data_IF_630342784098
#
_entry.id   IF_630342784098
#
_cell.length_a   1.000
_cell.length_b   1.000
_cell.length_c   1.000
_cell.angle_alpha   90.00
_cell.angle_beta   90.00
_cell.angle_gamma   90.00
#
_symmetry.space_group_name_H-M   'P 1'
#
loop_
_entity.id
_entity.type
_entity.pdbx_description
1 polymer ?
#
# COMPACT_ATOMS: atom_id res chain seq x y z
N UNK A 1 -12.94 6.77 -4.70
CA UNK A 1 -12.42 5.31 -5.72
C UNK A 1 -12.88 4.40 -4.67
N UNK A 2 -13.23 3.66 -5.61
CA UNK A 2 -13.62 2.39 -4.80
C UNK A 2 -13.37 0.93 -5.58
N UNK A 3 -12.42 -0.21 -4.84
CA UNK A 3 -11.80 -1.61 -5.51
C UNK A 3 -12.34 -2.46 -5.02
N UNK A 4 -12.33 -3.62 -5.47
CA UNK A 4 -12.76 -4.95 -5.39
C UNK A 4 -11.30 -5.69 -5.45
N UNK A 5 -11.56 -6.91 -4.31
CA UNK A 5 -10.18 -7.52 -4.32
C UNK A 5 -9.45 -8.04 -5.76
N UNK A 6 -10.07 -8.26 -6.63
CA UNK A 6 -9.24 -8.91 -7.61
C UNK A 6 -8.40 -7.98 -8.61
N UNK A 7 -8.65 -6.83 -9.14
CA UNK A 7 -8.01 -6.29 -10.52
C UNK A 7 -8.25 -5.13 -10.99
N UNK A 8 -8.34 -4.17 -9.74
CA UNK A 8 -9.13 -3.19 -9.53
C UNK A 8 -8.24 -1.97 -9.18
N UNK A 9 -6.82 -1.87 -9.50
CA UNK A 9 -5.63 -0.85 -8.89
C UNK A 9 -6.01 0.24 -9.83
N UNK A 10 -4.62 1.45 -9.02
CA UNK A 10 -4.58 2.34 -9.53
C UNK A 10 -3.04 2.21 -9.15
N UNK A 11 -1.85 2.83 -10.80
CA UNK A 11 -0.82 2.72 -10.98
C UNK A 11 -0.13 4.08 -11.18
N UNK A 12 0.86 4.45 -10.96
CA UNK A 12 2.27 5.47 -11.23
C UNK A 12 3.36 5.14 -11.37
N UNK A 13 4.05 5.86 -12.73
CA UNK A 13 5.56 4.33 -13.08
C UNK A 13 5.92 5.95 -13.19
N UNK A 14 7.51 5.81 -12.34
CA UNK A 14 8.95 6.48 -11.95
C UNK A 14 9.92 6.13 -12.44
N UNK A 15 10.81 7.04 -13.27
CA UNK A 15 12.19 6.63 -13.35
C UNK A 15 12.99 7.00 -13.27
N UNK A 16 13.16 8.34 -11.97
CA UNK A 16 13.77 8.59 -11.40
C UNK A 16 13.67 9.71 -9.72
N UNK A 17 14.27 10.07 -9.17
CA UNK A 17 14.18 10.78 -7.95
C UNK A 17 13.26 10.90 -6.66
N UNK A 18 12.66 11.90 -6.32
CA UNK A 18 11.99 11.65 -5.05
C UNK A 18 10.04 11.67 -5.61
N UNK A 19 9.59 10.61 -5.22
CA UNK A 19 7.63 10.10 -5.57
C UNK A 19 7.68 10.22 -4.10
N UNK A 20 6.08 11.03 -3.76
CA UNK A 20 5.14 10.89 -3.18
C UNK A 20 4.08 10.33 -2.97
N UNK A 21 3.42 9.38 -2.83
CA UNK A 21 2.40 8.91 -2.50
C UNK A 21 1.21 9.08 -1.27
N UNK A 22 0.04 9.45 -1.73
CA UNK A 22 -0.88 10.02 -0.10
C UNK A 22 -2.03 9.32 -0.58
N UNK A 23 -3.04 8.54 -0.27
CA UNK A 23 -4.37 7.94 -0.51
C UNK A 23 -4.94 7.69 0.94
N UNK A 24 -6.24 7.84 0.69
CA UNK A 24 -7.04 7.10 2.25
C UNK A 24 -7.82 6.22 1.89
N UNK A 25 -7.93 5.45 2.67
CA UNK A 25 -8.16 4.08 2.62
C UNK A 25 -9.08 3.68 3.72
N UNK A 26 -10.44 3.09 3.38
CA UNK A 26 -11.41 2.61 4.52
C UNK A 26 -11.88 1.19 3.35
N UNK A 27 -11.49 0.19 4.64
CA UNK A 27 -12.55 -1.09 4.50
C UNK A 27 -13.94 -0.78 4.68
N UNK A 28 -14.77 -1.16 3.33
CA UNK A 28 -16.16 -1.57 3.61
C UNK A 28 -16.38 -2.75 4.18
N UNK A 29 -16.14 -3.65 3.15
CA UNK A 29 -16.75 -5.04 3.99
C UNK A 29 -14.83 -6.00 3.60
N UNK A 30 -15.24 -7.07 4.38
CA UNK A 30 -14.24 -7.86 4.12
C UNK A 30 -14.28 -9.17 4.73
N UNK A 31 -14.90 -10.43 4.05
CA UNK A 31 -15.33 -11.57 4.00
C UNK A 31 -13.58 -12.43 3.86
N UNK A 32 -12.83 -11.71 3.30
CA UNK A 32 -11.67 -12.46 3.35
C UNK A 32 -10.58 -12.26 4.59
N UNK A 33 -9.56 -13.28 4.82
CA UNK A 33 -9.27 -12.85 5.55
C UNK A 33 -7.69 -12.08 5.91
N UNK A 34 -7.39 -11.65 4.90
CA UNK A 34 -6.27 -10.37 4.65
C UNK A 34 -6.63 -10.06 2.71
N UNK A 35 -6.04 -9.02 2.73
CA UNK A 35 -5.42 -8.13 1.07
C UNK A 35 -4.19 -7.13 1.23
N UNK A 36 -3.28 -7.25 0.23
CA UNK A 36 -2.34 -6.40 -0.52
C UNK A 36 -3.22 -4.71 -0.56
N UNK A 37 -3.25 -3.82 -0.56
CA UNK A 37 -3.79 -2.61 -0.34
C UNK A 37 -2.72 -1.73 -1.03
N UNK A 38 -1.19 -1.48 -1.52
CA UNK A 38 -0.43 -0.86 -2.06
C UNK A 38 0.62 -1.82 -2.10
N UNK A 39 1.64 -1.82 -3.89
CA UNK A 39 2.68 -2.81 -4.18
C UNK A 39 3.62 -1.72 -4.67
N UNK A 40 4.92 -1.50 -4.41
CA UNK A 40 5.83 -0.88 -5.19
C UNK A 40 6.75 -1.60 -5.76
N UNK A 41 6.76 -1.89 -7.03
CA UNK A 41 7.96 -2.58 -7.94
C UNK A 41 9.18 -1.48 -8.31
N UNK A 42 10.61 -3.02 -8.62
CA UNK A 42 11.06 -2.24 -9.51
C UNK A 42 11.11 -3.23 -10.87
N UNK A 43 11.81 -3.64 -11.64
CA UNK A 43 12.58 -4.44 -12.86
C UNK A 43 12.41 -5.69 -12.32
N UNK A 44 12.38 -6.32 -11.10
CA UNK A 44 12.93 -7.24 -10.86
C UNK A 44 11.34 -8.06 -9.72
N UNK A 45 10.59 -7.46 -9.70
CA UNK A 45 9.06 -7.60 -8.70
C UNK A 45 9.61 -6.82 -7.69
N UNK A 46 8.42 -6.93 -6.98
CA UNK A 46 7.75 -5.83 -5.74
C UNK A 46 8.92 -5.86 -4.80
N UNK A 47 9.18 -5.25 -3.93
CA UNK A 47 10.06 -4.90 -2.95
C UNK A 47 9.44 -4.06 -1.73
N UNK A 48 8.07 -3.41 -1.81
CA UNK A 48 7.26 -3.32 -0.59
C UNK A 48 5.06 -3.56 -1.11
N UNK A 49 5.03 -4.52 -0.19
CA UNK A 49 3.92 -4.76 -0.33
C UNK A 49 3.14 -4.68 1.08
N UNK A 50 1.98 -3.55 1.18
CA UNK A 50 1.33 -3.29 2.43
C UNK A 50 -0.09 -3.98 2.28
N UNK A 51 -0.16 -4.99 3.21
CA UNK A 51 -1.26 -6.11 3.38
C UNK A 51 -2.01 -5.22 4.64
N UNK A 52 -3.16 -5.79 4.57
CA UNK A 52 -4.34 -5.60 6.19
C UNK A 52 -4.59 -6.60 6.35
N UNK A 53 -4.92 -7.47 7.42
CA UNK A 53 -5.30 -8.41 8.24
C UNK A 53 -7.05 -7.98 8.39
N UNK A 54 -7.46 -9.16 8.55
CA UNK A 54 -8.92 -8.79 9.38
C UNK A 54 -9.16 -8.13 10.57
N UNK A 55 -8.37 -8.17 11.45
CA UNK A 55 -8.21 -7.67 12.87
C UNK A 55 -7.89 -6.43 12.48
N UNK A 56 -7.33 -5.63 11.49
CA UNK A 56 -6.98 -4.45 11.29
C UNK A 56 -5.59 -3.87 11.07
N UNK A 57 -4.87 -5.59 11.58
CA UNK A 57 -3.07 -5.19 11.11
C UNK A 57 -2.98 -4.74 9.92
N UNK A 58 -1.87 -3.16 9.60
CA UNK A 58 -1.15 -3.28 8.83
C UNK A 58 0.11 -4.17 8.63
N UNK A 59 0.56 -4.51 7.53
CA UNK A 59 2.06 -4.85 7.87
C UNK A 59 2.19 -5.18 6.66
N UNK A 60 3.92 -5.08 6.24
CA UNK A 60 5.30 -5.31 5.28
C UNK A 60 4.75 -7.02 4.98
N UNK A 61 4.89 -7.26 3.51
CA UNK A 61 4.45 -8.42 3.66
C UNK A 61 5.95 -9.16 3.39
N UNK A 62 6.76 -8.35 2.66
CA UNK A 62 8.35 -8.83 3.26
C UNK A 62 8.48 -8.24 4.51
N UNK A 63 9.45 -9.78 5.17
CA UNK A 63 9.67 -9.15 6.49
C UNK A 63 8.30 -9.49 7.73
N UNK A 64 7.29 -9.03 7.48
CA UNK A 64 6.17 -9.38 8.07
C UNK A 64 5.51 -8.75 9.42
N UNK A 65 6.65 -7.31 9.50
CA UNK A 65 6.62 -6.41 10.58
C UNK A 65 5.04 -5.72 10.16
N UNK A 66 4.74 -5.10 11.92
CA UNK A 66 3.39 -4.64 11.35
C UNK A 66 3.70 -2.88 11.18
N UNK A 67 3.14 -2.22 10.54
CA UNK A 67 3.17 -1.35 10.46
C UNK A 67 2.56 -0.29 11.04
N UNK A 68 1.20 -0.50 11.28
CA UNK A 68 0.10 0.01 12.25
C UNK A 68 -1.23 -0.87 12.68
N UNK A 69 -1.94 -0.73 13.13
CA UNK A 69 -3.33 -1.15 13.92
C UNK A 69 -4.45 -0.67 13.65
N UNK A 70 -5.55 -0.96 13.84
CA UNK A 70 -6.69 -0.50 13.95
C UNK A 70 -7.61 -0.65 12.16
N UNK A 71 -7.04 -0.53 11.52
CA UNK A 71 -7.06 -0.41 9.94
C UNK A 71 -8.61 -1.64 10.27
N UNK A 72 -9.60 -1.63 10.69
CA UNK A 72 -11.27 -1.85 10.94
C UNK A 72 -12.05 -2.10 10.08
N UNK A 73 -12.97 -2.83 9.55
CA UNK A 73 -13.95 -2.11 8.55
C UNK A 73 -14.94 -0.93 9.21
N UNK A 74 -14.86 0.20 8.32
CA UNK A 74 -15.39 1.22 8.94
C UNK A 74 -14.48 2.77 9.08
N UNK A 75 -13.36 2.07 9.11
CA UNK A 75 -12.37 3.21 9.62
C UNK A 75 -11.37 3.97 8.73
N UNK A 76 -11.00 4.68 8.61
CA UNK A 76 -10.87 5.76 7.32
C UNK A 76 -9.27 5.55 7.96
N UNK A 77 -8.36 5.53 6.93
CA UNK A 77 -6.85 5.46 7.24
C UNK A 77 -6.27 6.45 6.48
N UNK A 78 -5.14 7.38 6.47
CA UNK A 78 -4.33 8.03 5.16
C UNK A 78 -2.95 6.95 5.41
N UNK A 79 -2.48 6.98 4.06
CA UNK A 79 -1.50 6.11 4.07
C UNK A 79 -0.33 7.19 2.83
N UNK A 80 1.20 7.31 3.39
CA UNK A 80 1.56 8.17 2.50
C UNK A 80 2.50 7.70 2.27
N UNK A 81 3.41 7.67 1.15
CA UNK A 81 4.96 6.70 1.11
C UNK A 81 6.13 8.19 0.29
N UNK A 82 7.14 8.03 0.70
CA UNK A 82 8.06 9.11 0.53
C UNK A 82 8.76 8.29 -0.01
N UNK A 83 9.57 8.46 -1.24
CA UNK A 83 10.37 7.32 -2.07
C UNK A 83 11.37 8.08 -2.39
N UNK A 84 12.63 7.85 -2.20
CA UNK A 84 13.87 8.13 -2.52
C UNK A 84 14.35 6.75 -3.56
N UNK A 85 14.60 7.20 -4.58
CA UNK A 85 14.80 6.02 -5.67
C UNK A 85 16.21 5.91 -5.05
N UNK A 86 16.62 4.63 -5.04
CA UNK A 86 18.07 4.20 -4.21
C UNK A 86 18.71 4.48 -3.03
N UNK A 87 17.83 5.02 -2.20
CA UNK A 87 18.06 5.19 -0.94
C UNK A 87 16.98 4.69 -0.15
N UNK A 88 15.96 5.27 -0.15
CA UNK A 88 14.98 5.14 1.49
C UNK A 88 13.32 4.82 0.56
N UNK A 89 12.40 4.01 1.31
CA UNK A 89 11.08 4.28 0.56
C UNK A 89 10.70 4.23 2.32
N UNK A 90 9.96 5.45 2.61
CA UNK A 90 9.11 5.51 4.03
C UNK A 90 8.03 5.50 3.97
N UNK A 91 6.69 4.68 4.98
CA UNK A 91 5.68 4.77 5.26
C UNK A 91 4.99 5.31 6.13
N UNK A 92 4.48 6.47 6.02
CA UNK A 92 3.36 6.89 7.00
C UNK A 92 1.93 6.98 6.93
N UNK A 93 1.52 6.14 8.53
CA UNK A 93 0.00 6.32 8.56
C UNK A 93 -0.59 7.03 9.25
N UNK A 94 -1.42 7.90 8.86
CA UNK A 94 -2.11 9.24 9.42
C UNK A 94 -1.14 10.05 9.95
N UNK A 95 -0.32 10.22 9.05
CA UNK A 95 1.17 11.06 9.40
C UNK A 95 2.50 10.79 9.87
N UNK A 96 2.05 9.98 10.59
CA UNK A 96 3.39 9.10 11.48
C UNK A 96 3.90 8.22 11.08
N UNK A 97 5.38 8.39 11.00
CA UNK A 97 6.48 7.63 10.03
C UNK A 97 6.32 6.30 10.82
N UNK A 98 6.12 4.94 10.55
CA UNK A 98 6.00 3.77 10.76
C UNK A 98 7.25 2.55 10.15
N UNK A 99 7.41 2.82 9.15
CA UNK A 99 9.00 1.80 8.75
C UNK A 99 9.42 3.04 7.60
N UNK A 100 11.07 2.94 7.33
CA UNK A 100 12.04 3.09 6.55
C UNK A 100 12.38 2.00 6.21
N UNK A 101 12.42 1.53 4.76
CA UNK A 101 12.83 0.43 3.95
C UNK A 101 14.20 0.89 2.50
N UNK A 102 14.76 -0.02 2.70
CA UNK A 102 15.73 0.71 1.81
C UNK A 102 16.10 0.51 -0.04
N UNK A 103 15.63 1.40 -0.50
CA UNK A 103 15.02 1.69 -1.74
C UNK A 103 16.14 0.94 -2.99
N UNK A 104 15.72 0.10 -3.61
CA UNK A 104 16.31 -0.10 -5.19
C UNK A 104 16.14 0.88 -6.02
N UNK A 105 17.22 1.55 -7.12
CA UNK A 105 17.79 2.22 -7.73
C UNK A 105 16.46 1.24 -9.25
N UNK A 106 16.90 2.24 -10.26
CA UNK A 106 16.19 1.73 -11.59
C UNK A 106 14.43 2.73 -11.35
N UNK A 107 13.61 1.52 -12.98
CA UNK A 107 12.73 2.36 -12.98
C UNK A 107 11.21 1.60 -11.94
N UNK A 108 10.60 2.62 -11.31
CA UNK A 108 9.96 2.00 -10.26
C UNK A 108 8.50 2.23 -11.03
N UNK A 109 7.41 1.00 -10.26
CA UNK A 109 6.07 1.18 -10.59
C UNK A 109 5.19 0.87 -8.84
N UNK A 110 4.60 2.19 -9.22
CA UNK A 110 3.86 2.19 -7.63
C UNK A 110 2.26 2.22 -7.71
N UNK A 111 1.50 0.84 -6.88
CA UNK A 111 0.19 0.34 -7.57
C UNK A 111 -0.42 0.70 -6.11
N UNK A 112 -1.45 1.18 -6.35
CA UNK A 112 -2.17 0.79 -5.58
C UNK A 112 -3.99 0.48 -5.47
N UNK A 113 -4.68 -0.47 -4.39
CA UNK A 113 -5.99 -0.70 -4.77
C UNK A 113 -6.31 -1.83 -3.77
N UNK A 114 -7.22 -2.94 -4.61
CA UNK A 114 -7.07 -4.29 -3.87
C UNK A 114 -6.01 -5.45 -4.82
N UNK A 115 -5.52 -5.83 -3.92
CA UNK A 115 -5.12 -7.40 -4.51
C UNK A 115 -5.06 -8.73 -3.68
N UNK A 116 -5.83 -10.08 -4.74
CA UNK A 116 -5.47 -11.35 -3.59
C UNK A 116 -4.63 -11.60 -3.42
N UNK A 117 -4.20 -11.78 -2.25
CA UNK A 117 -2.64 -12.51 -1.61
C UNK A 117 -2.75 -14.19 -1.91
N UNK A 118 -2.09 -14.73 -2.43
CA UNK A 118 -2.21 -16.22 -2.54
C UNK A 118 -3.14 -17.13 -0.88
N UNK A 119 -2.64 -16.45 0.19
CA UNK A 119 -3.48 -16.89 1.21
C UNK A 119 -4.41 -16.50 1.93
N UNK A 120 -4.93 -15.45 1.45
CA UNK A 120 -5.98 -14.47 2.01
C UNK A 120 -7.30 -15.22 0.70
N UNK A 121 -8.66 -15.21 1.61
CA UNK A 121 -9.50 -15.53 0.60
C UNK A 121 -10.59 -15.15 0.98
N UNK A 122 -11.94 -15.18 0.27
CA UNK A 122 -13.19 -13.97 0.26
C UNK A 122 -13.45 -13.18 -0.33
N UNK A 123 -14.27 -12.33 -0.33
CA UNK A 123 -14.74 -10.83 -1.05
C UNK A 123 -14.07 -10.25 0.03
N UNK A 124 -13.23 -8.92 -0.64
CA UNK A 124 -12.93 -7.59 0.57
C UNK A 124 -13.52 -6.62 -0.35
N UNK A 125 -13.66 -5.22 -0.18
CA UNK A 125 -14.14 -4.10 -0.64
C UNK A 125 -13.45 -3.31 0.22
N UNK A 126 -12.96 -2.38 -0.86
CA UNK A 126 -11.71 -1.10 -0.55
C UNK A 126 -12.07 -0.02 -0.96
N UNK A 127 -12.66 1.27 -0.48
CA UNK A 127 -13.02 2.51 -0.80
C UNK A 127 -11.56 3.32 -0.57
N UNK A 128 -10.88 3.70 -1.56
CA UNK A 128 -9.57 4.77 -1.79
C UNK A 128 -10.16 5.95 -1.89
N UNK A 129 -9.69 7.01 -1.35
CA UNK A 129 -9.88 8.55 -1.94
C UNK A 129 -9.08 9.40 -1.53
N UNK A 130 -9.22 10.52 -2.03
CA UNK A 130 -7.89 11.79 -2.24
C UNK A 130 -6.79 11.33 -2.39
N UNK A 131 -6.67 10.62 -3.58
CA UNK A 131 -4.94 9.86 -4.12
C UNK A 131 -4.73 10.99 -4.64
N UNK A 132 -3.43 11.08 -4.27
CA UNK A 132 -2.06 12.20 -5.01
C UNK A 132 -0.88 11.82 -5.17
N UNK A 133 -0.33 11.89 -6.35
CA UNK A 133 0.98 11.73 -6.23
C UNK A 133 2.10 12.74 -6.68
N UNK A 134 3.34 12.91 -6.34
CA UNK A 134 3.97 14.22 -6.15
C UNK A 134 5.50 13.19 -6.90
N UNK A 135 6.01 14.38 -7.90
CA UNK A 135 7.15 14.15 -8.00
C UNK A 135 8.44 15.64 -7.88
N UNK A 136 9.38 15.11 -6.93
CA UNK A 136 10.82 15.81 -7.66
C UNK A 136 11.11 15.40 -8.88
#
# INVERSE_FOLDING_TARGET
MSFRNEHQIGEAQFPSGTHQFEGYFKIISMGGSRICLKQTFNTTGPFFLLAVERRGRLYSVHGGDTIATGATVGTKLRVNTVHEMGKSLKVYINGSLKQTIPSPSGQLLDKFGTYRMASGNGPITVEWSDIRFWQK
#
